data_IF_043314020298
#
_entry.id   IF_043314020298
#
_cell.length_a   1.000
_cell.length_b   1.000
_cell.length_c   1.000
_cell.angle_alpha   90.00
_cell.angle_beta   90.00
_cell.angle_gamma   90.00
#
_symmetry.space_group_name_H-M   'P 1'
#
loop_
_entity.id
_entity.type
_entity.pdbx_description
1 polymer ?
#
# COMPACT_ATOMS: atom_id res chain seq x y z
N UNK A 1 -55.46 -55.05 -54.78
CA UNK A 1 -53.69 -54.62 -54.71
C UNK A 1 -54.11 -53.59 -53.68
N UNK A 2 -53.25 -53.52 -52.53
CA UNK A 2 -53.47 -53.02 -51.49
C UNK A 2 -52.00 -52.14 -51.20
N UNK A 3 -52.18 -51.40 -51.84
CA UNK A 3 -50.96 -50.19 -51.28
C UNK A 3 -50.63 -49.64 -50.01
N UNK A 4 -49.91 -50.48 -49.02
CA UNK A 4 -49.34 -49.20 -47.67
C UNK A 4 -48.24 -48.15 -47.89
N UNK A 5 -48.82 -47.17 -47.84
CA UNK A 5 -47.62 -45.93 -47.48
C UNK A 5 -47.06 -46.37 -45.80
N UNK A 6 -45.28 -46.69 -45.90
CA UNK A 6 -45.12 -46.77 -44.36
C UNK A 6 -44.24 -45.37 -44.80
N UNK A 7 -45.35 -44.18 -43.40
CA UNK A 7 -44.47 -42.79 -42.80
C UNK A 7 -43.18 -43.32 -42.38
N UNK A 8 -42.20 -42.94 -42.19
CA UNK A 8 -41.27 -42.80 -41.37
C UNK A 8 -41.08 -41.25 -40.86
N UNK A 9 -41.00 -41.32 -39.29
CA UNK A 9 -40.76 -40.17 -38.81
C UNK A 9 -39.36 -39.32 -38.74
N UNK A 10 -39.10 -38.54 -38.99
CA UNK A 10 -38.56 -37.55 -39.00
C UNK A 10 -37.85 -37.12 -37.59
N UNK A 11 -36.79 -38.10 -37.29
CA UNK A 11 -36.44 -37.31 -35.66
C UNK A 11 -35.25 -36.20 -35.92
N UNK A 12 -35.82 -35.24 -35.40
CA UNK A 12 -35.19 -33.74 -35.65
C UNK A 12 -34.27 -33.60 -33.98
N UNK A 13 -32.94 -34.10 -34.43
CA UNK A 13 -32.08 -33.65 -33.41
C UNK A 13 -31.81 -32.57 -33.08
N UNK A 14 -32.42 -32.33 -32.06
CA UNK A 14 -32.02 -30.89 -31.52
C UNK A 14 -30.76 -30.89 -30.31
N UNK A 15 -29.86 -30.24 -31.40
CA UNK A 15 -28.35 -29.93 -30.86
C UNK A 15 -28.49 -29.31 -29.44
N UNK A 16 -28.70 -29.47 -27.94
CA UNK A 16 -28.22 -28.50 -27.08
C UNK A 16 -26.45 -28.37 -27.37
N UNK A 17 -26.48 -27.24 -27.22
CA UNK A 17 -25.13 -26.58 -27.77
C UNK A 17 -25.52 -25.43 -25.93
N UNK A 18 -24.86 -26.88 -25.08
CA UNK A 18 -23.75 -26.75 -23.99
C UNK A 18 -23.18 -25.36 -23.97
N UNK A 19 -23.57 -24.20 -22.99
CA UNK A 19 -22.36 -23.28 -22.83
C UNK A 19 -21.56 -23.56 -22.54
N UNK A 20 -20.16 -23.51 -23.33
CA UNK A 20 -19.18 -23.73 -22.19
C UNK A 20 -18.67 -23.02 -21.49
N UNK A 21 -18.76 -23.02 -19.97
CA UNK A 21 -18.19 -21.77 -18.81
C UNK A 21 -16.73 -22.35 -18.74
N UNK A 22 -16.18 -20.93 -19.79
CA UNK A 22 -14.44 -21.13 -19.55
C UNK A 22 -14.17 -21.07 -18.52
N UNK A 23 -13.55 -21.44 -17.51
CA UNK A 23 -12.65 -21.24 -16.14
C UNK A 23 -12.19 -20.37 -16.38
N UNK A 24 -12.69 -19.22 -15.31
CA UNK A 24 -12.10 -18.03 -14.93
C UNK A 24 -10.59 -17.88 -14.93
N UNK A 25 -9.72 -17.19 -16.09
CA UNK A 25 -8.32 -17.14 -15.52
C UNK A 25 -8.25 -16.18 -14.58
N UNK A 26 -7.00 -16.75 -13.97
CA UNK A 26 -6.43 -16.65 -12.38
C UNK A 26 -5.09 -15.97 -12.58
N UNK A 27 -5.81 -14.71 -12.21
CA UNK A 27 -4.00 -13.83 -12.17
C UNK A 27 -3.70 -14.14 -10.35
N UNK A 28 -2.29 -14.33 -10.20
CA UNK A 28 -1.25 -13.87 -9.06
C UNK A 28 -1.10 -12.65 -8.92
N UNK A 29 -1.68 -12.02 -7.74
CA UNK A 29 -1.44 -10.53 -7.73
C UNK A 29 -0.86 -10.67 -6.10
N UNK A 30 0.25 -10.31 -6.10
CA UNK A 30 1.26 -9.74 -4.98
C UNK A 30 0.94 -8.50 -4.32
N UNK A 31 0.77 -8.35 -3.33
CA UNK A 31 0.45 -6.67 -2.30
C UNK A 31 0.58 -6.58 -1.45
N UNK A 32 0.56 -5.26 -0.98
CA UNK A 32 0.52 -4.48 0.55
C UNK A 32 -0.59 -3.59 1.14
N UNK A 33 -1.61 -3.70 0.14
CA UNK A 33 -2.91 -3.14 0.85
C UNK A 33 -3.23 -3.79 2.00
N UNK A 34 -3.84 -2.87 2.29
CA UNK A 34 -4.92 -3.39 3.98
C UNK A 34 -5.42 -4.42 3.61
N UNK A 35 -5.98 -5.55 4.57
CA UNK A 35 -6.70 -6.65 4.30
C UNK A 35 -8.38 -6.18 4.29
N UNK A 36 -8.50 -5.49 4.87
CA UNK A 36 -10.14 -4.98 4.62
C UNK A 36 -10.51 -4.08 3.34
N UNK A 37 -9.30 -3.67 2.31
CA UNK A 37 -9.51 -3.49 1.17
C UNK A 37 -9.98 -4.14 -0.24
N UNK A 38 -8.77 -5.55 0.08
CA UNK A 38 -8.37 -6.39 -0.82
C UNK A 38 -9.85 -7.30 -1.04
N UNK A 39 -10.53 -7.52 -0.43
CA UNK A 39 -12.24 -8.01 -1.59
C UNK A 39 -13.12 -7.08 -2.36
N UNK A 40 -12.92 -5.54 -1.62
CA UNK A 40 -13.75 -4.36 -2.21
C UNK A 40 -12.91 -4.52 -3.87
N UNK A 41 -11.73 -4.42 -4.02
CA UNK A 41 -10.56 -4.35 -4.97
C UNK A 41 -10.68 -5.32 -6.17
N UNK A 42 -10.81 -6.29 -5.38
CA UNK A 42 -10.99 -7.89 -6.21
C UNK A 42 -12.26 -7.74 -6.62
N UNK A 43 -13.42 -7.23 -6.21
CA UNK A 43 -14.77 -7.62 -6.42
C UNK A 43 -14.97 -6.60 -7.73
N UNK A 44 -14.46 -5.01 -7.62
CA UNK A 44 -14.84 -4.23 -8.36
C UNK A 44 -14.11 -4.47 -9.78
N UNK A 45 -12.95 -5.17 -9.61
CA UNK A 45 -12.38 -5.77 -11.01
C UNK A 45 -12.88 -6.82 -11.59
N UNK A 46 -13.22 -7.71 -10.71
CA UNK A 46 -13.85 -9.25 -11.19
C UNK A 46 -15.25 -8.85 -11.36
N UNK A 47 -15.95 -7.71 -11.40
CA UNK A 47 -17.04 -7.79 -11.77
C UNK A 47 -17.31 -6.65 -13.06
N UNK A 48 -15.90 -6.11 -13.43
CA UNK A 48 -15.74 -5.38 -14.83
C UNK A 48 -15.17 -6.38 -15.68
N UNK A 49 -14.83 -7.62 -15.39
CA UNK A 49 -14.08 -8.39 -15.94
C UNK A 49 -14.13 -10.29 -15.49
N UNK A 50 -15.62 -10.81 -15.40
CA UNK A 50 -16.14 -11.78 -15.34
C UNK A 50 -15.30 -13.27 -15.72
N UNK A 51 -14.56 -12.82 -16.76
CA UNK A 51 -14.03 -13.92 -17.08
C UNK A 51 -12.40 -14.36 -16.12
N UNK A 52 -11.91 -13.54 -15.27
CA UNK A 52 -10.85 -12.95 -14.76
C UNK A 52 -11.12 -13.45 -13.57
N UNK A 53 -10.04 -13.98 -12.38
CA UNK A 53 -10.42 -13.95 -10.82
C UNK A 53 -8.85 -13.56 -10.40
N UNK A 54 -9.20 -13.37 -9.45
CA UNK A 54 -7.53 -12.50 -8.52
C UNK A 54 -7.01 -13.80 -7.14
N UNK A 55 -6.10 -14.25 -7.75
CA UNK A 55 -5.34 -14.34 -6.06
C UNK A 55 -4.85 -14.21 -5.67
N UNK A 56 -5.04 -13.25 -4.29
CA UNK A 56 -3.76 -12.44 -3.62
C UNK A 56 -2.86 -13.50 -2.75
N UNK A 57 -1.42 -12.73 -3.06
CA UNK A 57 -0.36 -13.10 -2.00
C UNK A 57 0.19 -11.89 -1.48
N UNK A 58 -0.22 -11.69 0.28
CA UNK A 58 -0.57 -10.53 0.53
C UNK A 58 0.50 -10.19 1.55
N UNK A 59 1.41 -9.39 2.16
CA UNK A 59 2.04 -9.03 3.63
C UNK A 59 2.78 -7.65 3.22
N UNK A 60 3.26 -7.21 3.98
CA UNK A 60 3.84 -5.81 4.24
C UNK A 60 4.97 -5.50 3.61
N UNK A 61 4.51 -4.48 2.89
CA UNK A 61 5.65 -3.77 1.52
C UNK A 61 7.03 -4.52 1.33
N UNK A 62 7.84 -4.21 2.47
CA UNK A 62 9.20 -4.70 2.65
C UNK A 62 9.26 -6.28 2.40
N UNK A 63 8.27 -7.11 3.26
CA UNK A 63 8.62 -8.68 2.71
C UNK A 63 8.29 -8.76 1.29
N UNK A 64 7.08 -8.12 1.09
CA UNK A 64 6.81 -8.57 -0.42
C UNK A 64 7.66 -7.74 -1.52
N UNK A 65 8.72 -7.18 -1.28
CA UNK A 65 9.56 -6.33 -2.22
C UNK A 65 10.52 -7.50 -1.84
N UNK A 66 10.77 -8.09 -0.92
CA UNK A 66 12.39 -8.87 -0.92
C UNK A 66 11.47 -10.08 -1.54
N UNK A 67 10.59 -10.44 -1.12
CA UNK A 67 9.91 -12.35 -1.88
C UNK A 67 9.91 -11.86 -3.60
N UNK A 68 9.72 -10.62 -4.15
CA UNK A 68 10.12 -10.32 -5.68
C UNK A 68 10.84 -10.17 -6.02
N UNK A 69 11.98 -9.98 -5.68
CA UNK A 69 13.51 -9.59 -5.41
C UNK A 69 14.12 -11.37 -5.40
N UNK A 70 13.45 -11.88 -4.57
CA UNK A 70 13.95 -13.57 -4.70
C UNK A 70 13.50 -14.23 -5.74
N UNK A 71 12.35 -13.64 -6.38
CA UNK A 71 11.80 -14.67 -7.11
C UNK A 71 12.02 -13.98 -9.05
N UNK A 72 12.59 -12.87 -9.03
CA UNK A 72 13.25 -12.47 -10.29
C UNK A 72 13.66 -13.26 -11.42
N UNK A 73 14.06 -14.43 -11.52
CA UNK A 73 14.21 -15.23 -12.04
C UNK A 73 13.61 -16.43 -12.63
N UNK A 74 12.63 -16.46 -11.65
CA UNK A 74 11.30 -17.12 -11.86
C UNK A 74 10.27 -16.40 -11.48
N UNK A 75 9.41 -15.27 -11.83
CA UNK A 75 8.35 -14.72 -11.42
C UNK A 75 7.18 -15.84 -10.69
N UNK A 76 6.15 -15.51 -10.00
CA UNK A 76 5.06 -16.65 -9.64
C UNK A 76 3.92 -15.31 -10.04
N UNK A 77 4.45 -13.77 -9.95
CA UNK A 77 3.24 -12.99 -9.83
C UNK A 77 2.98 -12.35 -11.27
N UNK A 78 1.57 -12.48 -11.63
CA UNK A 78 1.55 -11.64 -13.04
C UNK A 78 1.02 -10.31 -12.89
N UNK A 79 1.09 -9.57 -11.55
CA UNK A 79 0.98 -8.33 -11.01
C UNK A 79 1.50 -7.46 -9.99
N UNK A 80 1.62 -6.76 -9.39
CA UNK A 80 1.86 -6.36 -8.43
C UNK A 80 0.69 -4.78 -8.15
N UNK A 81 0.18 -4.81 -7.25
CA UNK A 81 -0.90 -4.42 -6.91
C UNK A 81 -0.71 -3.28 -5.83
N UNK A 82 -0.27 -2.14 -5.30
CA UNK A 82 -0.85 -1.45 -3.98
C UNK A 82 0.90 -1.72 -3.39
N UNK A 83 2.02 -1.80 -3.86
CA UNK A 83 3.04 -1.28 -3.67
C UNK A 83 3.48 -0.08 -3.43
N UNK A 84 4.35 0.36 -2.21
CA UNK A 84 4.76 1.71 -1.87
C UNK A 84 5.61 1.88 -3.45
N UNK A 85 5.93 3.38 -3.83
CA UNK A 85 6.48 3.68 -5.30
C UNK A 85 8.12 3.53 -4.91
N UNK A 86 8.23 3.69 -4.10
CA UNK A 86 9.74 3.19 -3.96
C UNK A 86 10.31 1.93 -4.21
N UNK A 87 9.73 1.00 -3.26
CA UNK A 87 9.57 -0.39 -4.34
C UNK A 87 9.64 -0.61 -5.15
N UNK A 88 8.15 -0.28 -5.73
CA UNK A 88 8.27 -0.33 -7.13
C UNK A 88 9.37 -0.09 -8.18
N UNK A 89 10.02 1.60 -7.51
CA UNK A 89 11.36 1.60 -8.70
C UNK A 89 12.31 0.64 -8.18
N UNK A 90 12.55 0.10 -7.40
CA UNK A 90 13.62 -0.85 -6.80
C UNK A 90 13.34 -1.90 -7.95
N UNK A 91 11.94 -2.51 -7.89
CA UNK A 91 11.59 -4.11 -8.76
C UNK A 91 12.14 -3.61 -9.86
N UNK A 92 11.49 -2.38 -10.66
CA UNK A 92 11.75 -1.69 -12.14
C UNK A 92 13.16 -1.81 -12.14
N UNK A 93 14.14 -1.53 -11.06
CA UNK A 93 15.48 -1.39 -11.60
C UNK A 93 16.22 -2.48 -11.54
N UNK A 94 15.35 -3.51 -11.09
CA UNK A 94 15.97 -5.00 -11.04
C UNK A 94 15.50 -5.63 -12.22
N UNK A 95 14.43 -5.25 -13.21
CA UNK A 95 14.04 -5.51 -14.37
C UNK A 95 12.93 -6.77 -14.18
N UNK A 96 12.21 -6.83 -12.51
CA UNK A 96 10.93 -7.61 -12.50
C UNK A 96 9.65 -6.91 -13.28
N UNK A 97 9.88 -5.05 -13.06
CA UNK A 97 8.25 -4.99 -13.18
C UNK A 97 9.01 -4.63 -14.78
N UNK A 98 7.46 -4.48 -16.15
CA UNK A 98 7.98 -4.67 -17.51
C UNK A 98 7.11 -2.91 -17.76
N UNK A 99 7.73 -2.64 -18.75
CA UNK A 99 7.31 -1.26 -19.42
C UNK A 99 5.95 -1.57 -20.00
N UNK A 100 4.47 -0.88 -19.52
CA UNK A 100 3.50 -1.07 -19.85
C UNK A 100 2.84 0.36 -19.92
N UNK A 101 2.18 1.00 -21.30
CA UNK A 101 1.77 2.08 -21.05
C UNK A 101 -0.05 1.38 -20.32
N UNK A 102 -0.87 2.11 -19.87
CA UNK A 102 -1.72 1.58 -19.36
C UNK A 102 -3.10 2.49 -20.08
N UNK A 103 -4.16 2.28 -20.42
CA UNK A 103 -5.06 3.05 -21.14
C UNK A 103 -5.59 4.06 -19.83
N UNK A 104 -5.77 5.07 -20.57
CA UNK A 104 -6.23 6.10 -19.26
C UNK A 104 -5.17 6.77 -18.31
N UNK A 105 -3.94 6.22 -18.56
CA UNK A 105 -2.65 6.75 -17.92
C UNK A 105 -2.79 8.62 -17.89
N UNK A 106 -3.14 9.33 -18.88
CA UNK A 106 -3.30 10.80 -19.19
C UNK A 106 -3.86 11.40 -18.04
N UNK A 107 -5.16 10.28 -17.05
CA UNK A 107 -5.93 10.93 -16.39
C UNK A 107 -5.06 11.00 -14.91
N UNK A 108 -3.81 10.07 -14.84
CA UNK A 108 -3.03 9.84 -13.36
C UNK A 108 -1.98 11.00 -13.15
N UNK A 109 -2.11 11.52 -11.81
CA UNK A 109 -1.58 12.66 -11.33
C UNK A 109 0.19 12.64 -11.85
N UNK A 110 0.68 13.04 -12.87
CA UNK A 110 1.88 13.00 -12.76
C UNK A 110 2.74 12.53 -11.62
N UNK A 111 2.60 13.20 -10.33
CA UNK A 111 3.41 12.74 -9.66
C UNK A 111 3.48 11.52 -8.77
N UNK A 112 2.36 10.70 -9.12
CA UNK A 112 1.74 9.47 -8.66
C UNK A 112 2.25 7.95 -10.15
N UNK A 113 3.06 8.63 -10.99
CA UNK A 113 3.57 7.78 -12.02
C UNK A 113 5.07 7.90 -11.98
N UNK A 114 5.16 6.28 -12.74
CA UNK A 114 7.01 6.42 -12.52
C UNK A 114 7.49 7.27 -13.63
N UNK A 115 8.91 8.57 -12.77
CA UNK A 115 9.57 9.78 -13.63
C UNK A 115 10.35 9.04 -14.48
N UNK A 116 10.51 7.78 -14.45
CA UNK A 116 11.57 7.15 -15.31
C UNK A 116 11.24 7.44 -16.96
N UNK A 117 12.04 7.37 -18.00
CA UNK A 117 11.88 6.73 -19.16
C UNK A 117 11.13 4.94 -19.26
N UNK A 118 10.24 4.71 -19.82
CA UNK A 118 10.12 3.64 -20.17
C UNK A 118 8.81 2.77 -18.82
N UNK A 119 7.96 4.18 -18.65
CA UNK A 119 7.10 3.69 -17.62
C UNK A 119 6.97 2.17 -17.20
N UNK A 120 6.76 1.56 -15.73
CA UNK A 120 6.45 0.71 -15.25
C UNK A 120 5.86 0.44 -13.93
N UNK A 121 5.50 1.67 -13.27
CA UNK A 121 4.70 1.56 -11.59
C UNK A 121 3.57 3.05 -12.52
N UNK A 122 2.31 2.67 -11.78
CA UNK A 122 1.50 3.74 -11.86
C UNK A 122 0.80 3.60 -10.66
N UNK A 123 0.59 5.03 -9.64
CA UNK A 123 0.05 4.83 -8.25
C UNK A 123 -1.74 5.16 -8.73
N UNK A 124 -1.74 4.17 -8.05
CA UNK A 124 -3.49 4.36 -7.33
C UNK A 124 -4.25 5.57 -6.42
N UNK A 125 -2.94 5.63 -5.63
CA UNK A 125 -3.62 6.56 -4.70
C UNK A 125 -2.17 6.91 -4.02
N UNK A 126 -1.91 7.70 -2.69
CA UNK A 126 -1.26 8.20 -1.91
C UNK A 126 -1.19 8.06 -0.45
N UNK A 127 -0.48 7.22 0.42
CA UNK A 127 -0.70 7.11 1.46
C UNK A 127 0.17 7.86 2.31
N UNK A 128 -0.24 8.48 3.68
CA UNK A 128 0.79 9.43 4.50
C UNK A 128 0.88 9.05 5.62
N UNK A 129 2.06 8.86 6.57
CA UNK A 129 2.38 9.20 7.92
C UNK A 129 1.78 9.85 8.76
N UNK A 130 0.75 9.32 9.64
CA UNK A 130 0.55 10.57 11.12
C UNK A 130 0.90 9.62 12.04
N UNK A 131 0.48 10.82 13.00
CA UNK A 131 1.15 10.23 14.71
C UNK A 131 -0.36 9.88 15.28
N UNK A 132 -0.74 8.75 15.86
CA UNK A 132 -1.76 8.44 16.07
C UNK A 132 -1.62 8.39 17.90
N UNK A 133 -2.38 9.78 18.59
CA UNK A 133 -2.16 9.78 19.87
C UNK A 133 -3.23 9.47 20.50
N UNK A 134 -3.47 8.93 21.41
CA UNK A 134 -4.18 8.01 22.44
C UNK A 134 -4.66 9.16 23.68
N UNK A 135 -6.06 10.03 23.39
CA UNK A 135 -6.22 10.86 24.36
C UNK A 135 -6.45 10.65 25.72
N UNK A 136 -6.50 9.50 26.08
CA UNK A 136 -6.71 8.97 27.54
C UNK A 136 -6.05 8.31 28.21
N UNK A 137 -4.75 7.63 27.33
CA UNK A 137 -3.97 7.03 28.02
C UNK A 137 -2.72 8.16 28.40
N UNK A 138 -2.81 9.11 27.44
CA UNK A 138 -1.88 10.02 27.19
C UNK A 138 -2.34 11.29 28.57
N UNK A 139 -3.67 11.49 28.50
CA UNK A 139 -4.33 12.07 29.98
C UNK A 139 -3.77 11.27 30.99
N UNK A 140 -3.98 10.24 31.25
CA UNK A 140 -3.45 9.21 32.47
C UNK A 140 -2.28 9.59 32.99
N UNK A 141 -1.47 9.66 31.61
CA UNK A 141 0.12 9.34 31.76
C UNK A 141 0.39 11.07 32.20
N UNK A 142 -0.04 11.83 31.76
CA UNK A 142 -0.05 13.11 31.90
C UNK A 142 0.68 13.84 30.78
N UNK A 143 0.69 13.35 29.65
CA UNK A 143 1.72 13.65 28.25
C UNK A 143 0.86 14.81 27.56
N UNK A 144 1.54 15.38 27.17
CA UNK A 144 1.19 16.49 26.40
C UNK A 144 0.60 15.78 24.69
N UNK A 145 -0.05 16.73 23.99
CA UNK A 145 0.48 16.39 22.73
C UNK A 145 0.89 16.98 21.64
N UNK A 146 1.96 16.03 21.18
CA UNK A 146 2.77 16.43 20.15
C UNK A 146 2.49 17.28 18.93
N UNK A 147 3.08 18.07 18.58
CA UNK A 147 2.51 19.04 17.40
C UNK A 147 3.63 18.67 16.23
N UNK A 148 4.80 18.39 16.19
CA UNK A 148 6.07 18.56 15.83
C UNK A 148 6.92 17.51 15.89
N UNK A 149 7.36 16.34 14.73
CA UNK A 149 8.74 15.65 15.20
C UNK A 149 9.30 15.26 16.59
N UNK A 150 10.11 17.34 16.67
CA UNK A 150 11.06 17.33 17.88
C UNK A 150 10.78 17.12 18.93
N UNK A 151 8.97 17.29 19.03
CA UNK A 151 8.56 17.07 20.24
C UNK A 151 8.15 15.60 20.89
N UNK A 152 8.63 14.64 19.72
CA UNK A 152 8.44 13.51 20.49
C UNK A 152 9.97 12.71 20.60
N UNK A 153 11.18 13.83 20.95
CA UNK A 153 12.00 13.79 21.54
C UNK A 153 12.10 13.89 23.31
N UNK A 154 10.94 14.47 23.56
CA UNK A 154 11.14 14.63 24.80
C UNK A 154 11.04 13.50 25.68
N UNK A 155 11.51 13.61 27.13
CA UNK A 155 11.40 12.95 28.16
C UNK A 155 9.88 11.69 28.35
N UNK A 156 9.56 12.65 28.19
CA UNK A 156 8.33 12.28 29.49
C UNK A 156 7.21 11.01 27.92
N UNK A 157 7.53 10.67 27.03
CA UNK A 157 6.89 9.75 25.66
C UNK A 157 8.22 8.34 26.00
N UNK A 158 8.81 8.66 27.15
CA UNK A 158 9.85 7.50 26.78
C UNK A 158 9.23 6.03 27.53
N UNK A 159 9.20 5.34 26.09
CA UNK A 159 8.59 4.03 26.03
C UNK A 159 6.88 4.27 26.37
N UNK A 160 6.58 5.35 25.18
CA UNK A 160 5.46 5.31 24.85
C UNK A 160 5.13 5.19 23.33
N UNK A 161 6.09 5.20 22.71
CA UNK A 161 5.59 5.23 21.29
C UNK A 161 6.12 4.01 20.62
N UNK A 162 5.43 3.58 19.49
CA UNK A 162 5.11 2.60 18.97
C UNK A 162 5.51 2.77 17.35
N UNK A 163 6.46 2.44 16.65
CA UNK A 163 6.57 2.72 15.18
C UNK A 163 7.29 1.41 14.54
N UNK A 164 6.48 1.22 12.98
CA UNK A 164 6.54 0.12 12.19
C UNK A 164 7.94 0.22 11.85
N UNK A 165 8.72 -1.52 11.55
CA UNK A 165 10.45 -1.48 11.41
C UNK A 165 10.77 -1.02 10.10
N UNK A 166 11.15 -0.52 9.52
CA UNK A 166 11.57 -0.23 8.03
C UNK A 166 11.68 -0.95 7.45
N UNK A 167 12.44 -2.09 7.67
CA UNK A 167 12.81 -3.31 7.13
C UNK A 167 11.50 -4.05 6.49
N UNK A 168 10.86 -4.39 7.17
CA UNK A 168 9.09 -4.60 6.96
C UNK A 168 8.52 -4.48 6.69
N UNK A 169 8.54 -2.87 6.90
CA UNK A 169 7.06 -1.93 6.69
C UNK A 169 7.39 -0.64 5.74
N UNK A 170 6.78 -1.18 4.44
CA UNK A 170 6.84 0.60 3.85
C UNK A 170 6.32 1.92 4.38
N UNK A 171 5.31 1.78 5.20
CA UNK A 171 5.41 2.91 5.67
C UNK A 171 6.31 3.03 7.02
N UNK A 172 7.15 2.03 7.67
CA UNK A 172 8.26 2.86 8.35
C UNK A 172 9.48 3.07 7.69
N UNK A 173 9.59 1.87 6.40
CA UNK A 173 10.50 2.42 5.51
C UNK A 173 10.69 4.66 4.65
N UNK A 174 9.23 4.27 4.44
CA UNK A 174 8.65 6.20 3.84
C UNK A 174 9.09 7.16 4.87
N UNK A 175 8.92 6.70 6.15
CA UNK A 175 8.63 7.88 7.31
C UNK A 175 10.55 7.96 7.62
N UNK A 176 11.29 7.03 7.93
CA UNK A 176 13.11 6.67 8.02
C UNK A 176 13.25 7.61 6.85
N UNK A 177 12.79 7.78 5.53
CA UNK A 177 13.38 8.67 4.09
C UNK A 177 13.05 9.38 4.33
N UNK A 178 11.72 10.10 4.53
CA UNK A 178 11.36 11.30 4.82
C UNK A 178 12.49 12.10 5.91
N UNK A 179 12.57 11.65 6.76
CA UNK A 179 13.66 12.32 8.04
C UNK A 179 15.32 12.50 7.41
N UNK A 180 15.54 11.46 6.51
CA UNK A 180 16.74 11.76 6.00
C UNK A 180 16.45 12.33 4.71
N UNK A 181 15.80 12.48 4.22
CA UNK A 181 15.28 13.77 2.97
C UNK A 181 15.18 15.18 3.12
N UNK A 182 14.75 15.37 4.35
CA UNK A 182 14.17 16.65 5.00
C UNK A 182 15.22 17.00 6.06
N UNK A 183 15.59 16.42 6.50
CA UNK A 183 16.87 16.77 7.76
C UNK A 183 18.21 17.04 7.01
N UNK A 184 18.57 15.86 6.53
CA UNK A 184 19.88 15.03 6.14
C UNK A 184 20.43 14.33 6.66
N UNK A 185 21.48 13.47 6.24
CA UNK A 185 21.60 12.01 6.59
C UNK A 185 22.21 12.37 8.14
N UNK A 186 23.06 13.36 8.72
CA UNK A 186 23.62 13.62 9.55
C UNK A 186 22.37 13.28 10.90
N UNK A 187 21.79 14.62 10.60
CA UNK A 187 20.81 15.22 11.52
C UNK A 187 19.41 14.26 11.20
N UNK A 188 18.94 13.50 10.56
CA UNK A 188 17.97 12.35 10.88
C UNK A 188 18.16 11.35 10.81
N UNK A 189 19.58 11.45 11.24
CA UNK A 189 20.19 9.67 11.59
C UNK A 189 20.65 9.97 13.53
N UNK A 190 20.74 11.22 13.56
CA UNK A 190 21.15 11.62 15.05
C UNK A 190 19.03 11.96 15.95
N UNK A 191 18.78 12.32 15.13
CA UNK A 191 17.26 12.40 15.58
C UNK A 191 16.83 10.69 15.74
N UNK A 192 16.64 10.05 14.72
CA UNK A 192 16.22 8.68 15.09
C UNK A 192 16.84 8.19 16.24
N UNK A 193 18.14 8.33 16.65
CA UNK A 193 18.59 7.67 17.80
C UNK A 193 18.13 8.72 18.77
N UNK A 194 17.87 9.65 19.08
CA UNK A 194 17.25 10.34 20.08
C UNK A 194 15.73 9.81 20.02
N UNK A 195 15.20 9.52 18.97
CA UNK A 195 13.66 9.11 18.98
C UNK A 195 13.69 7.63 19.58
N UNK A 196 14.37 6.99 19.27
CA UNK A 196 15.18 5.43 19.90
C UNK A 196 14.46 5.56 21.35
N UNK A 197 14.96 6.32 21.91
CA UNK A 197 15.27 6.50 23.52
C UNK A 197 13.34 6.11 23.86
N UNK A 198 12.42 6.71 23.64
CA UNK A 198 10.93 7.08 23.87
C UNK A 198 10.30 5.97 23.04
N UNK A 199 11.20 5.31 21.83
CA UNK A 199 10.49 4.07 21.14
C UNK A 199 10.10 2.81 22.48
N UNK A 200 9.10 2.50 22.56
CA UNK A 200 8.77 0.78 23.38
C UNK A 200 9.37 -0.05 21.99
N UNK A 201 8.66 -0.20 21.37
CA UNK A 201 8.82 -1.27 20.16
C UNK A 201 8.50 -0.88 18.68
N UNK A 202 9.46 -1.98 18.20
CA UNK A 202 9.11 -1.45 16.32
C UNK A 202 8.23 -2.98 15.81
N UNK A 203 7.00 -2.92 15.16
CA UNK A 203 6.39 -3.27 14.66
C UNK A 203 6.54 -4.01 13.49
N UNK A 204 5.89 -4.84 12.97
CA UNK A 204 6.28 -5.58 11.55
C UNK A 204 5.29 -4.77 10.74
N UNK A 205 4.01 -4.79 11.03
CA UNK A 205 3.09 -4.49 10.45
C UNK A 205 2.99 -2.13 10.30
N UNK A 206 2.76 -1.59 9.46
CA UNK A 206 2.67 -0.13 9.30
C UNK A 206 1.69 0.47 9.88
N UNK A 207 0.29 -0.20 9.79
CA UNK A 207 -1.01 -0.15 10.46
C UNK A 207 -0.76 -0.38 12.13
N UNK A 208 -0.13 -1.47 12.05
CA UNK A 208 -0.61 -2.12 13.82
C UNK A 208 0.35 -0.54 14.79
N UNK A 209 1.49 0.06 14.49
CA UNK A 209 0.91 1.27 16.04
C UNK A 209 -0.17 1.96 16.04
N UNK A 210 -0.73 2.77 15.28
CA UNK A 210 -1.95 3.07 15.30
C UNK A 210 -3.46 2.11 16.19
N UNK A 211 -3.13 0.88 15.61
CA UNK A 211 -3.92 -0.29 16.60
C UNK A 211 -3.68 0.07 17.67
N UNK A 212 -2.71 -0.22 18.05
CA UNK A 212 -2.32 -0.51 19.90
C UNK A 212 -2.14 1.27 20.74
N UNK A 213 -2.31 2.21 19.64
CA UNK A 213 -2.70 3.38 19.78
C UNK A 213 -4.05 3.11 20.69
N UNK A 214 -4.98 2.89 19.53
CA UNK A 214 -5.96 2.97 19.99
C UNK A 214 -7.01 2.22 20.74
N UNK A 215 -6.14 0.86 20.80
CA UNK A 215 -6.76 -0.08 22.19
C UNK A 215 -5.72 0.01 23.28
N UNK A 216 -5.01 1.74 23.68
CA UNK A 216 -4.46 1.91 24.73
C UNK A 216 -3.16 1.19 25.12
N UNK A 217 -2.28 0.15 24.06
CA UNK A 217 -1.27 -0.47 25.15
C UNK A 217 -0.11 0.78 24.60
N UNK A 218 -0.34 1.59 23.96
CA UNK A 218 0.83 2.66 23.87
C UNK A 218 0.25 4.24 23.73
N UNK A 219 0.61 4.89 24.17
CA UNK A 219 0.32 6.53 23.83
C UNK A 219 0.08 6.66 23.00
N UNK A 220 1.34 6.89 21.78
CA UNK A 220 1.43 6.82 20.88
C UNK A 220 1.89 6.32 19.52
N UNK A 221 1.58 6.01 18.07
CA UNK A 221 1.71 5.14 17.48
C UNK A 221 2.01 5.72 16.24
N UNK A 222 3.25 5.71 15.42
CA UNK A 222 3.29 6.06 14.20
C UNK A 222 2.88 5.48 13.37
N UNK A 223 2.32 6.19 12.11
CA UNK A 223 1.57 4.93 11.69
C UNK A 223 0.94 5.81 10.38
N UNK A 224 0.51 4.76 9.60
CA UNK A 224 -0.61 5.04 8.58
C UNK A 224 -1.72 6.17 8.93
N UNK A 225 -2.15 7.25 7.89
CA UNK A 225 -2.95 8.00 8.65
C UNK A 225 -4.55 7.40 8.41
N UNK A 226 -4.81 6.89 7.16
CA UNK A 226 -5.74 6.01 6.70
C UNK A 226 -6.21 5.17 8.18
N UNK A 227 -5.33 4.23 8.75
CA UNK A 227 -5.49 3.43 9.67
C UNK A 227 -5.86 4.40 11.23
N UNK A 228 -5.48 5.46 10.80
CA UNK A 228 -5.90 6.38 12.16
C UNK A 228 -7.20 7.22 12.13
N UNK A 229 -7.88 7.07 10.88
CA UNK A 229 -8.72 7.43 10.88
C UNK A 229 -10.21 6.81 10.32
N UNK A 230 -9.95 5.20 9.90
CA UNK A 230 -10.35 3.92 9.73
C UNK A 230 -10.99 3.67 11.65
N UNK A 231 -10.04 4.11 12.46
CA UNK A 231 -10.15 3.69 14.38
C UNK A 231 -11.02 4.70 14.72
N UNK A 232 -10.62 5.63 14.03
CA UNK A 232 -11.42 7.13 15.00
C UNK A 232 -13.04 7.25 14.62
N UNK A 233 -13.22 6.42 13.11
CA UNK A 233 -14.26 6.78 12.81
C UNK A 233 -15.16 5.30 13.50
N UNK A 234 -14.51 4.16 13.64
CA UNK A 234 -14.88 3.10 14.62
C UNK A 234 -15.25 3.72 15.98
N UNK A 235 -14.80 4.99 16.92
CA UNK A 235 -15.00 5.54 17.55
C UNK A 235 -13.70 5.00 18.91
N UNK A 236 -12.81 4.84 18.38
CA UNK A 236 -11.38 4.89 19.01
C UNK A 236 -11.00 6.48 19.74
N UNK A 237 -10.49 6.58 20.72
CA UNK A 237 -10.24 7.72 21.76
C UNK A 237 -9.00 7.96 21.32
N UNK A 238 -8.47 8.04 19.75
CA UNK A 238 -7.06 8.55 19.21
C UNK A 238 -7.41 9.87 18.26
N UNK A 239 -6.84 10.51 18.48
CA UNK A 239 -6.09 11.55 17.54
C UNK A 239 -5.13 11.66 16.42
N UNK A 240 -5.53 12.33 15.22
CA UNK A 240 -4.91 12.24 14.51
C UNK A 240 -3.97 13.49 14.02
N UNK A 241 -2.36 13.14 14.29
CA UNK A 241 -1.59 14.42 14.18
C UNK A 241 -0.80 14.49 13.15
N UNK A 242 -0.41 15.63 12.28
CA UNK A 242 0.05 15.64 11.23
C UNK A 242 1.33 16.41 11.63
N UNK A 243 2.76 16.08 12.22
CA UNK A 243 3.99 17.15 12.70
C UNK A 243 4.01 18.21 11.68
N UNK A 244 4.15 19.19 12.17
CA UNK A 244 4.43 20.49 11.64
C UNK A 244 5.31 20.51 10.39
N UNK A 245 6.56 20.09 10.63
CA UNK A 245 7.90 19.82 9.33
C UNK A 245 7.36 18.84 8.12
N UNK A 246 5.86 18.75 8.23
CA UNK A 246 5.37 17.75 7.02
C UNK A 246 5.70 16.34 7.46
N UNK A 247 4.90 15.34 6.42
CA UNK A 247 4.89 13.86 6.79
C UNK A 247 5.78 13.04 5.45
N UNK A 248 6.06 11.92 5.94
CA UNK A 248 6.38 11.14 4.76
C UNK A 248 5.35 10.66 3.96
N UNK A 249 5.06 10.50 2.73
CA UNK A 249 4.11 9.61 1.68
C UNK A 249 4.94 9.21 0.45
N UNK A 250 3.80 8.38 0.27
CA UNK A 250 4.38 7.37 -1.68
C UNK A 250 3.16 6.93 -1.94
N UNK A 251 3.14 7.00 -2.85
CA UNK A 251 2.28 6.25 -3.98
C UNK A 251 2.00 4.56 -3.37
N UNK A 252 0.80 4.32 -3.46
CA UNK A 252 0.64 2.72 -3.80
C UNK A 252 0.41 2.55 -5.05
N UNK A 253 1.05 1.64 -5.63
CA UNK A 253 1.14 1.30 -7.29
C UNK A 253 0.82 0.01 -7.68
N UNK A 254 0.40 0.28 -9.01
CA UNK A 254 0.41 -1.14 -9.74
C UNK A 254 1.54 -0.97 -10.52
N UNK A 255 2.05 -2.61 -11.16
CA UNK A 255 2.98 -2.76 -12.11
C UNK A 255 2.82 -4.37 -12.54
N UNK A 256 3.28 -4.19 -13.94
CA UNK A 256 3.38 -5.58 -14.72
C UNK A 256 4.50 -6.30 -14.82
N UNK A 257 4.40 -7.95 -14.42
CA UNK A 257 5.02 -8.35 -14.62
C UNK A 257 5.12 -9.51 -15.58
N UNK A 258 4.03 -10.23 -15.69
CA UNK A 258 3.52 -10.90 -16.99
C UNK A 258 3.56 -10.10 -18.04
N UNK A 259 3.65 -10.15 -18.95
CA UNK A 259 3.76 -9.55 -19.88
C UNK A 259 2.78 -10.54 -21.14
N UNK A 260 2.70 -11.96 -20.69
CA UNK A 260 2.43 -12.34 -21.86
C UNK A 260 0.73 -13.08 -21.33
N UNK A 261 0.15 -12.41 -20.54
CA UNK A 261 -1.23 -12.47 -19.86
C UNK A 261 -1.81 -11.21 -20.51
N UNK A 262 -2.79 -11.05 -21.26
CA UNK A 262 -4.11 -10.27 -21.62
C UNK A 262 -4.60 -10.12 -20.37
N UNK A 263 -4.70 -10.70 -19.26
CA UNK A 263 -5.77 -10.58 -18.13
C UNK A 263 -5.06 -10.21 -17.45
N UNK A 264 -3.87 -9.96 -17.04
CA UNK A 264 -2.67 -9.11 -15.96
C UNK A 264 -2.81 -7.57 -16.92
N UNK A 265 -2.85 -7.93 -18.42
CA UNK A 265 -2.29 -6.25 -18.72
C UNK A 265 -3.41 -5.49 -18.34
N UNK A 266 -4.88 -6.40 -18.67
CA UNK A 266 -6.25 -5.58 -18.56
C UNK A 266 -6.63 -5.32 -16.60
N UNK A 267 -6.01 -5.75 -15.81
CA UNK A 267 -5.65 -5.75 -14.48
C UNK A 267 -5.13 -4.27 -14.08
N UNK A 268 -4.23 -4.07 -15.02
CA UNK A 268 -3.24 -2.70 -15.16
C UNK A 268 -3.85 -1.76 -15.48
N UNK A 269 -4.74 -1.58 -16.65
CA UNK A 269 -5.71 -0.92 -17.40
C UNK A 269 -6.81 -0.50 -16.50
N UNK A 270 -7.36 -1.57 -15.49
CA UNK A 270 -8.75 -1.23 -14.93
C UNK A 270 -8.23 -0.52 -13.81
N UNK A 271 -7.01 -0.85 -13.02
CA UNK A 271 -6.84 -0.48 -11.43
C UNK A 271 -6.13 1.27 -12.27
N UNK A 272 -6.03 1.79 -12.96
CA UNK A 272 -5.61 3.32 -13.28
C UNK A 272 -7.04 3.70 -13.83
N UNK A 273 -8.31 3.24 -13.98
CA UNK A 273 -9.33 3.62 -14.72
C UNK A 273 -10.20 4.73 -13.03
N UNK A 274 -11.13 5.20 -13.89
CA UNK A 274 -12.06 5.95 -12.81
C UNK A 274 -12.93 5.16 -11.95
N UNK A 275 -13.38 3.79 -12.55
CA UNK A 275 -13.76 2.92 -11.33
C UNK A 275 -13.45 2.33 -10.33
N UNK A 276 -11.73 2.12 -10.62
CA UNK A 276 -10.75 1.81 -9.67
C UNK A 276 -10.49 2.90 -8.76
N UNK A 277 -10.27 4.48 -9.20
CA UNK A 277 -10.40 5.40 -8.33
C UNK A 277 -11.34 5.50 -7.53
N UNK A 278 -12.77 5.75 -8.07
CA UNK A 278 -13.87 5.52 -6.75
C UNK A 278 -13.50 4.56 -5.59
N UNK A 279 -12.88 3.28 -6.18
CA UNK A 279 -12.93 2.38 -4.94
C UNK A 279 -12.06 2.76 -4.07
N UNK A 280 -10.65 3.76 -4.65
CA UNK A 280 -9.52 4.04 -3.42
C UNK A 280 -9.69 5.02 -3.06
N UNK A 281 -10.71 5.80 -3.35
CA UNK A 281 -11.02 7.20 -2.85
C UNK A 281 -12.35 6.58 -1.53
N UNK A 282 -12.75 5.66 -1.41
CA UNK A 282 -13.02 5.23 0.00
C UNK A 282 -12.29 5.14 1.01
N UNK A 283 -10.92 4.92 0.46
CA UNK A 283 -10.00 4.98 1.60
C UNK A 283 -9.37 5.92 2.06
N UNK A 284 -8.57 6.43 0.49
CA UNK A 284 -7.53 7.22 0.17
C UNK A 284 -8.04 8.60 0.13
N UNK A 285 -7.87 9.87 0.66
CA UNK A 285 -8.47 11.02 0.15
C UNK A 285 -7.88 11.47 -1.23
N UNK A 286 -6.47 11.50 -1.65
CA UNK A 286 -5.51 11.33 -2.67
C UNK A 286 -5.47 10.38 -3.36
N UNK A 287 -6.48 10.43 -4.78
CA UNK A 287 -6.04 9.00 -5.46
C UNK A 287 -5.23 9.69 -6.69
N UNK A 288 -5.33 8.28 -7.59
CA UNK A 288 -4.47 8.97 -9.35
C UNK A 288 -4.87 9.71 -9.81
N UNK A 289 -6.57 9.61 -10.06
CA UNK A 289 -6.97 10.81 -10.66
C UNK A 289 -7.72 11.85 -9.85
N UNK A 290 -7.16 12.64 -9.69
CA UNK A 290 -7.43 14.41 -9.35
C UNK A 290 -8.60 14.08 -8.98
N UNK A 291 -9.69 14.65 -9.77
CA UNK A 291 -11.34 14.13 -10.16
C UNK A 291 -11.90 14.03 -9.03
N UNK A 292 -11.37 13.05 -8.74
CA UNK A 292 -11.79 11.35 -7.77
C UNK A 292 -11.32 11.29 -6.39
N UNK A 293 -10.43 12.03 -6.27
CA UNK A 293 -9.69 12.49 -4.75
C UNK A 293 -10.90 13.34 -4.12
N UNK A 294 -11.70 12.78 -2.77
CA UNK A 294 -12.67 13.90 -2.01
C UNK A 294 -12.03 13.51 -0.70
N UNK A 295 -12.45 14.87 0.38
CA UNK A 295 -12.17 14.27 1.73
C UNK A 295 -13.15 12.78 2.44
N UNK A 296 -12.41 12.39 3.28
CA UNK A 296 -12.69 11.21 3.81
C UNK A 296 -12.59 11.97 5.52
N UNK A 297 -13.76 10.86 6.46
CA UNK A 297 -14.44 11.17 7.58
C UNK A 297 -12.93 11.45 8.60
N UNK A 298 -12.72 12.53 9.12
CA UNK A 298 -11.61 11.99 10.36
C UNK A 298 -10.11 11.92 9.68
N UNK A 299 -10.20 11.75 8.26
CA UNK A 299 -8.54 11.93 7.67
C UNK A 299 -8.40 13.51 7.63
N UNK A 300 -6.88 13.90 8.27
CA UNK A 300 -6.51 15.10 8.02
C UNK A 300 -5.86 15.43 6.70
N UNK A 301 -6.86 16.74 6.46
CA UNK A 301 -5.71 17.28 5.27
C UNK A 301 -4.36 17.05 4.94
N UNK A 302 -3.79 16.05 4.62
CA UNK A 302 -2.80 15.63 4.01
C UNK A 302 -1.84 15.98 3.02
N UNK A 303 -2.37 17.19 1.92
CA UNK A 303 -2.23 17.54 0.37
C UNK A 303 -0.49 18.45 1.08
N UNK A 304 -1.25 19.56 2.19
CA UNK A 304 -0.16 20.53 3.15
C UNK A 304 0.43 20.23 3.42
N UNK A 305 0.84 18.83 4.10
CA UNK A 305 1.47 18.25 4.67
C UNK A 305 2.63 17.58 4.33
N UNK A 306 2.82 17.28 2.91
CA UNK A 306 2.91 16.29 1.92
C UNK A 306 5.05 16.92 2.21
N UNK A 307 5.89 15.91 2.78
CA UNK A 307 7.32 16.66 2.54
C UNK A 307 7.68 16.32 1.05
N UNK A 308 8.95 16.87 0.85
CA UNK A 308 9.25 16.76 -1.20
C UNK A 308 10.07 14.87 -0.22
N UNK A 309 9.59 14.01 -1.43
CA UNK A 309 9.75 13.15 -1.35
C UNK A 309 10.51 12.46 -2.85
N UNK A 310 11.84 11.93 -2.77
CA UNK A 310 12.09 11.31 -4.12
C UNK A 310 12.23 9.97 -4.11
N UNK A 311 11.62 9.00 -4.83
CA UNK A 311 11.47 7.65 -4.68
C UNK A 311 12.53 7.17 -4.86
N UNK A 312 13.19 7.45 -6.29
CA UNK A 312 14.45 7.04 -7.36
C UNK A 312 15.66 6.93 -5.86
N UNK A 313 16.09 8.10 -5.23
CA UNK A 313 16.48 8.16 -3.88
C UNK A 313 16.57 7.09 -3.03
N UNK A 314 14.68 7.36 -2.35
CA UNK A 314 14.15 6.27 -1.88
C UNK A 314 15.23 4.40 -2.09
N UNK A 315 14.75 4.28 -3.43
CA UNK A 315 14.85 2.91 -4.46
C UNK A 315 16.39 2.48 -4.37
N UNK A 316 16.96 3.19 -4.54
CA UNK A 316 18.89 3.26 -4.34
C UNK A 316 19.71 3.65 -3.49
N UNK A 317 18.87 4.04 -2.28
CA UNK A 317 19.30 3.89 -0.77
C UNK A 317 18.86 2.92 0.18
N UNK A 318 18.02 2.02 -0.77
CA UNK A 318 17.03 1.03 0.69
C UNK A 318 18.00 0.31 0.89
N UNK A 319 19.36 -0.49 0.78
CA UNK A 319 19.80 -1.47 1.18
C UNK A 319 20.69 -0.72 2.36
N UNK A 320 21.22 0.35 2.33
CA UNK A 320 22.36 1.00 3.07
C UNK A 320 21.31 1.53 3.86
N UNK A 321 20.05 2.10 4.31
CA UNK A 321 19.21 2.45 5.06
C UNK A 321 19.18 1.33 5.71
N UNK A 322 18.67 0.26 5.22
CA UNK A 322 18.49 -0.66 6.23
C UNK A 322 19.17 -1.19 6.54
N UNK A 323 20.45 -1.64 6.29
CA UNK A 323 21.55 -2.00 7.29
C UNK A 323 21.58 -1.38 8.15
N UNK A 324 21.64 -0.42 7.82
CA UNK A 324 22.12 1.22 8.79
C UNK A 324 21.52 1.12 10.05
N UNK A 325 20.01 1.00 9.98
CA UNK A 325 18.91 1.13 10.33
C UNK A 325 18.99 -0.38 11.65
N UNK A 326 18.91 -1.49 11.12
CA UNK A 326 18.86 -2.29 12.00
C UNK A 326 20.29 -2.32 12.34
N UNK A 327 20.96 -2.29 12.05
CA UNK A 327 22.47 -2.15 13.11
C UNK A 327 22.40 -1.33 15.03
N UNK A 328 21.38 -0.31 14.65
CA UNK A 328 21.21 0.81 15.42
C UNK A 328 20.01 0.72 16.17
N UNK A 329 18.83 -0.11 15.69
CA UNK A 329 17.68 -0.11 16.39
C UNK A 329 16.86 -1.91 16.45
N UNK A 330 17.48 -2.20 15.76
CA UNK A 330 16.70 -3.92 15.54
C UNK A 330 16.38 -3.98 16.77
N UNK A 331 16.88 -4.05 18.28
CA UNK A 331 17.16 -5.02 19.27
C UNK A 331 15.50 -4.51 19.45
N UNK A 332 14.47 -3.23 19.45
CA UNK A 332 13.36 -3.40 19.94
C UNK A 332 12.35 -3.69 18.96
N UNK A 333 12.45 -4.61 17.72
CA UNK A 333 11.93 -5.14 17.14
C UNK A 333 11.17 -6.02 17.14
N UNK A 334 9.56 -6.43 16.66
CA UNK A 334 8.81 -7.64 16.76
C UNK A 334 9.72 -8.49 16.51
N UNK A 335 9.43 -9.92 16.85
CA UNK A 335 10.10 -10.89 16.71
C UNK A 335 9.57 -10.83 15.45
N UNK A 336 10.44 -11.89 14.43
CA UNK A 336 9.84 -12.47 13.19
C UNK A 336 9.33 -13.61 13.06
N UNK A 337 7.92 -13.34 12.85
CA UNK A 337 6.84 -14.42 12.57
C UNK A 337 7.35 -15.51 11.40
#
# INVERSE_FOLDING_TARGET
MKNRWILAPLAAIATLSTPHAFAAEQLTVYSAFETDMLAKFKQGFEQANPDITIKWVRDSTGIMTAKLLAEKDAPRADVVWGLAGSSMALLKDNGILKAYTPKGIESIRPNLIDPQPNKAWFGNDAFFIAVCYNEVVAKQLGLEKPTSWQDLLKPQYQGHIAMPNPASSGTGYMQVSAWLQSMGDKAGWAYMTELDKNIDHYTHSGSKPCVQAAQGEVAIGISMAIRGATLKNQGAPIDIILPKEGVGWEAEAVGLINTQSDAAKRLVDWSVSTDANKLYNQFYPVVGIKSESHPIANYPNVEQAMANMDFSKMASHRTAILKLWSQKFDSKSEPKS
#
